data_IF_563921159501
#
_entry.id   IF_563921159501
#
_cell.length_a   1.000
_cell.length_b   1.000
_cell.length_c   1.000
_cell.angle_alpha   90.00
_cell.angle_beta   90.00
_cell.angle_gamma   90.00
#
_symmetry.space_group_name_H-M   'P 1'
#
loop_
_entity.id
_entity.type
_entity.pdbx_description
1 polymer ?
#
# COMPACT_ATOMS: atom_id res chain seq x y z
N UNK A 1 0.65 -5.57 9.90
CA UNK A 1 -0.13 -6.76 9.21
C UNK A 1 -0.84 -7.35 10.08
N UNK A 2 -1.74 -7.76 11.14
CA UNK A 2 -1.79 -8.65 12.19
C UNK A 2 -2.68 -9.71 11.06
N UNK A 3 -2.59 -10.99 10.95
CA UNK A 3 -2.83 -12.27 10.47
C UNK A 3 -3.91 -12.71 11.76
N UNK A 4 -5.08 -13.13 11.66
CA UNK A 4 -6.06 -13.83 12.36
C UNK A 4 -5.25 -15.06 11.80
N UNK A 5 -4.84 -15.99 12.13
CA UNK A 5 -4.85 -17.42 11.49
C UNK A 5 -5.30 -18.22 12.65
N UNK A 6 -6.53 -18.42 12.26
CA UNK A 6 -7.75 -19.49 11.95
C UNK A 6 -7.12 -20.45 11.09
N UNK A 7 -6.58 -21.20 11.85
CA UNK A 7 -6.30 -23.02 10.37
C UNK A 7 -7.36 -23.18 10.06
N UNK A 8 -7.98 -23.04 8.76
CA UNK A 8 -8.02 -24.50 8.14
C UNK A 8 -8.31 -24.35 6.65
N UNK A 9 -8.42 -25.03 6.07
CA UNK A 9 -8.37 -24.77 4.18
C UNK A 9 -10.44 -24.08 3.90
N UNK A 10 -10.21 -22.99 3.85
CA UNK A 10 -11.39 -22.75 2.52
C UNK A 10 -12.19 -21.41 3.71
N UNK A 11 -11.62 -20.64 4.42
CA UNK A 11 -12.40 -19.73 5.45
C UNK A 11 -12.28 -18.19 4.05
N UNK A 12 -13.75 -18.12 3.28
CA UNK A 12 -13.93 -16.61 3.14
C UNK A 12 -14.76 -16.18 3.73
N UNK A 13 -13.97 -15.11 4.11
CA UNK A 13 -14.47 -14.20 5.10
C UNK A 13 -15.53 -13.12 4.10
N UNK A 14 -16.50 -13.29 3.88
CA UNK A 14 -17.62 -12.23 3.49
C UNK A 14 -17.96 -10.88 4.30
N UNK A 15 -16.74 -10.03 4.74
CA UNK A 15 -17.44 -8.77 5.12
C UNK A 15 -17.67 -8.39 4.12
N UNK A 16 -18.95 -7.48 4.18
CA UNK A 16 -19.82 -6.41 3.58
C UNK A 16 -18.62 -5.71 2.43
N UNK A 17 -18.42 -5.85 0.99
CA UNK A 17 -17.46 -4.98 0.65
C UNK A 17 -16.07 -5.93 0.03
N UNK A 18 -15.43 -6.22 1.03
CA UNK A 18 -14.09 -6.71 0.45
C UNK A 18 -14.12 -8.21 0.63
N UNK A 19 -13.84 -9.05 -0.50
CA UNK A 19 -13.28 -10.18 -0.99
C UNK A 19 -12.05 -10.51 -0.60
N UNK A 20 -11.47 -11.34 0.38
CA UNK A 20 -10.12 -11.59 0.84
C UNK A 20 -10.00 -13.30 0.67
N UNK A 21 -9.08 -13.78 -0.66
CA UNK A 21 -8.96 -15.04 -0.96
C UNK A 21 -6.95 -15.05 -0.29
N UNK A 22 -7.11 -16.27 0.04
CA UNK A 22 -5.46 -16.97 0.71
C UNK A 22 -5.92 -18.22 0.19
N UNK A 23 -4.45 -18.71 -0.14
CA UNK A 23 -3.49 -19.62 -0.95
C UNK A 23 -2.19 -19.66 -0.25
N UNK A 24 -1.73 -20.89 0.49
CA UNK A 24 -0.19 -20.51 0.79
C UNK A 24 0.46 -21.90 1.91
N UNK A 25 1.29 -21.89 1.62
CA UNK A 25 2.18 -23.21 2.25
C UNK A 25 2.87 -22.03 3.75
N UNK A 26 1.96 -22.45 5.11
CA UNK A 26 3.03 -21.99 6.00
C UNK A 26 3.50 -23.28 6.95
N UNK A 27 4.71 -22.52 6.39
CA UNK A 27 5.87 -23.19 7.62
C UNK A 27 6.16 -22.53 8.93
N UNK A 28 5.95 -23.38 10.03
CA UNK A 28 6.33 -22.73 11.40
C UNK A 28 7.41 -23.57 11.88
N UNK A 29 8.70 -22.55 11.31
CA UNK A 29 10.35 -23.35 11.99
C UNK A 29 10.22 -22.65 13.82
N UNK A 30 9.31 -22.83 14.71
CA UNK A 30 9.38 -22.98 16.09
C UNK A 30 10.55 -23.63 16.54
N UNK A 31 11.59 -23.65 16.67
CA UNK A 31 12.41 -23.77 17.95
C UNK A 31 12.02 -23.15 19.41
N UNK A 32 11.06 -24.04 19.64
CA UNK A 32 10.34 -23.63 21.00
C UNK A 32 10.06 -25.19 21.61
N UNK A 33 10.83 -25.06 22.75
CA UNK A 33 10.35 -25.90 24.01
C UNK A 33 9.07 -26.63 23.97
N UNK A 34 8.98 -27.94 24.13
CA UNK A 34 7.48 -28.41 24.25
C UNK A 34 6.52 -28.13 25.71
N UNK A 35 6.81 -26.75 26.19
CA UNK A 35 6.39 -26.33 27.09
C UNK A 35 5.13 -25.05 27.05
N UNK A 36 4.32 -24.96 25.81
CA UNK A 36 3.52 -23.87 25.71
C UNK A 36 2.64 -23.99 25.76
N UNK A 37 1.79 -25.20 26.22
CA UNK A 37 0.56 -25.06 26.07
C UNK A 37 -0.16 -25.12 27.86
N UNK A 38 0.05 -23.82 27.84
CA UNK A 38 -0.58 -23.53 28.91
C UNK A 38 -1.28 -21.95 29.12
N UNK A 39 -2.16 -21.69 29.02
CA UNK A 39 -2.75 -20.42 29.20
C UNK A 39 -2.02 -19.19 29.01
N UNK A 40 -0.67 -19.09 29.08
CA UNK A 40 0.17 -17.44 29.29
C UNK A 40 1.08 -17.05 27.94
N UNK A 41 0.82 -16.38 27.04
CA UNK A 41 1.07 -15.22 26.10
C UNK A 41 2.12 -16.05 24.65
N UNK A 42 1.55 -16.68 23.83
CA UNK A 42 1.87 -17.58 23.07
C UNK A 42 3.50 -16.66 22.43
N UNK A 43 4.51 -17.42 22.29
CA UNK A 43 5.39 -16.19 21.71
C UNK A 43 6.33 -16.80 20.32
N UNK A 44 6.47 -16.68 19.16
CA UNK A 44 7.00 -17.58 17.97
C UNK A 44 8.17 -16.40 17.64
N UNK A 45 9.53 -17.40 17.67
CA UNK A 45 10.87 -16.11 17.02
C UNK A 45 10.63 -16.13 15.76
N UNK A 46 9.85 -16.96 15.04
CA UNK A 46 10.33 -16.59 13.41
C UNK A 46 9.05 -17.99 12.84
N UNK A 47 8.60 -16.76 12.14
CA UNK A 47 7.36 -17.50 11.38
C UNK A 47 8.13 -17.34 10.01
N UNK A 48 7.84 -18.51 9.01
CA UNK A 48 8.33 -18.19 7.26
C UNK A 48 7.14 -18.80 6.69
N UNK A 49 6.62 -17.80 5.53
CA UNK A 49 5.57 -18.13 4.71
C UNK A 49 6.34 -18.23 3.49
N UNK A 50 6.11 -19.32 2.68
CA UNK A 50 6.24 -19.38 1.08
C UNK A 50 4.71 -20.20 0.33
N UNK A 51 5.63 -19.17 -0.94
CA UNK A 51 4.45 -19.01 -2.00
C UNK A 51 3.06 -18.81 -1.57
N UNK A 52 2.94 -17.58 -0.55
CA UNK A 52 1.68 -16.88 -0.09
C UNK A 52 0.79 -16.33 -1.34
N UNK A 53 -0.16 -16.66 -1.87
CA UNK A 53 -1.13 -16.48 -2.72
C UNK A 53 -1.99 -15.70 -2.32
N UNK A 54 -2.53 -14.14 -2.39
CA UNK A 54 -3.41 -13.56 -2.03
C UNK A 54 -4.04 -12.54 -3.23
N UNK A 55 -5.62 -12.89 -3.29
CA UNK A 55 -6.25 -11.88 -4.22
C UNK A 55 -7.06 -11.22 -3.38
N UNK A 56 -7.06 -9.61 -3.56
CA UNK A 56 -7.98 -8.65 -2.80
C UNK A 56 -9.06 -7.84 -4.08
N UNK A 57 -10.21 -7.91 -3.23
CA UNK A 57 -11.48 -7.05 -4.22
C UNK A 57 -11.83 -6.77 -3.22
N UNK A 58 -11.55 -5.20 -3.59
CA UNK A 58 -12.57 -4.44 -2.86
C UNK A 58 -13.98 -3.75 -4.04
N UNK A 59 -15.15 -3.68 -3.43
CA UNK A 59 -15.97 -3.49 -4.55
C UNK A 59 -16.71 -1.56 -4.21
N UNK A 60 -15.92 -1.19 -4.80
CA UNK A 60 -16.34 0.28 -4.61
C UNK A 60 -17.63 1.00 -5.16
N UNK A 61 -18.51 -0.31 -6.13
CA UNK A 61 -19.95 -0.30 -6.75
C UNK A 61 -21.35 -0.01 -5.76
N UNK A 62 -20.60 -0.67 -4.32
CA UNK A 62 -22.13 -0.55 -3.49
C UNK A 62 -21.38 1.36 -2.96
N UNK A 63 -22.71 2.18 -2.49
CA UNK A 63 -22.69 2.94 -1.79
C UNK A 63 -22.25 2.83 -0.22
N UNK A 64 -20.65 3.41 0.23
CA UNK A 64 -20.32 3.05 1.59
C UNK A 64 -21.46 3.57 2.95
N UNK A 65 -21.80 2.48 3.56
CA UNK A 65 -22.49 2.49 4.58
C UNK A 65 -21.64 3.22 5.85
N UNK A 66 -22.26 4.10 6.05
CA UNK A 66 -21.94 5.42 7.03
C UNK A 66 -21.51 4.47 8.20
N UNK A 67 -22.53 3.41 8.83
CA UNK A 67 -22.42 2.71 9.70
C UNK A 67 -21.03 1.57 10.08
N UNK A 68 -20.53 1.33 8.41
CA UNK A 68 -19.28 0.73 8.24
C UNK A 68 -18.21 0.61 9.15
N UNK A 69 -17.73 -0.10 10.54
CA UNK A 69 -16.49 -0.35 10.80
C UNK A 69 -15.34 0.48 9.94
N UNK A 70 -15.00 1.76 11.20
CA UNK A 70 -13.65 2.73 11.40
C UNK A 70 -12.69 1.05 10.61
N UNK A 71 -12.01 1.20 9.56
CA UNK A 71 -10.91 0.51 9.28
C UNK A 71 -9.84 0.47 10.11
N UNK A 72 -9.61 -0.22 11.25
CA UNK A 72 -8.66 -0.33 12.77
C UNK A 72 -7.00 0.45 11.91
N UNK A 73 -6.22 0.81 12.40
CA UNK A 73 -5.23 1.00 12.12
C UNK A 73 -4.42 0.03 13.00
N UNK A 74 -3.17 -0.35 12.52
CA UNK A 74 -2.20 -1.55 13.16
C UNK A 74 -2.18 -1.29 14.53
N UNK A 75 -1.90 0.02 15.19
CA UNK A 75 -1.94 0.25 16.35
C UNK A 75 -3.11 0.00 17.11
N UNK A 76 -4.31 0.41 16.87
CA UNK A 76 -5.65 0.01 17.42
C UNK A 76 -6.22 -1.71 17.31
N UNK A 77 -5.66 -2.02 16.12
CA UNK A 77 -5.58 -3.56 16.36
C UNK A 77 -4.83 -4.29 17.68
N UNK A 78 -3.12 -3.56 17.59
CA UNK A 78 -2.20 -4.50 18.34
C UNK A 78 -2.85 -4.07 19.80
N UNK A 79 -3.10 -3.04 20.09
CA UNK A 79 -3.83 -2.51 21.24
C UNK A 79 -5.12 -3.33 21.97
N UNK A 80 -6.05 -3.78 20.98
CA UNK A 80 -7.24 -4.40 20.63
C UNK A 80 -7.02 -6.07 21.37
N UNK A 81 -5.77 -6.52 21.09
CA UNK A 81 -5.78 -7.77 21.47
C UNK A 81 -5.34 -8.48 22.81
N UNK A 82 -6.43 -9.04 23.20
CA UNK A 82 -5.96 -10.00 24.57
C UNK A 82 -5.21 -10.61 24.93
N UNK A 83 -5.12 -11.70 24.36
CA UNK A 83 -4.10 -12.46 24.31
C UNK A 83 -3.08 -12.29 22.97
N UNK A 84 -1.90 -11.60 22.79
CA UNK A 84 -1.21 -11.49 21.69
C UNK A 84 -0.53 -12.46 21.27
N UNK A 85 -0.44 -13.04 20.20
CA UNK A 85 0.76 -14.12 19.19
C UNK A 85 2.14 -12.94 18.95
N UNK A 86 2.98 -12.91 20.00
CA UNK A 86 4.31 -12.59 19.44
C UNK A 86 4.98 -13.40 18.32
N UNK A 87 5.36 -12.58 17.26
CA UNK A 87 6.12 -12.99 16.48
C UNK A 87 7.62 -12.14 16.25
N UNK A 88 8.57 -12.76 16.60
CA UNK A 88 9.52 -11.41 16.92
C UNK A 88 10.03 -11.32 15.28
N UNK A 89 10.01 -12.24 14.58
CA UNK A 89 10.49 -12.44 12.77
C UNK A 89 9.24 -12.77 12.14
N UNK A 90 9.10 -12.35 11.04
CA UNK A 90 8.16 -12.73 9.98
C UNK A 90 8.74 -12.51 8.79
N UNK A 91 9.03 -13.93 7.91
CA UNK A 91 9.36 -13.36 6.43
C UNK A 91 8.30 -14.45 5.40
N UNK A 92 8.15 -13.58 4.89
CA UNK A 92 7.61 -14.11 3.37
C UNK A 92 8.61 -14.54 2.20
N UNK A 93 8.27 -15.45 1.56
CA UNK A 93 9.19 -16.02 0.21
C UNK A 93 8.24 -16.24 -0.95
N UNK A 94 8.47 -15.77 -1.95
CA UNK A 94 8.07 -15.47 -3.36
C UNK A 94 6.83 -15.41 -3.54
N UNK A 95 5.69 -14.61 -2.48
CA UNK A 95 4.54 -14.36 -2.29
C UNK A 95 4.13 -14.29 -4.12
N UNK A 96 2.84 -13.69 -3.91
CA UNK A 96 2.01 -12.76 -4.96
C UNK A 96 0.66 -12.18 -4.73
N UNK A 97 0.64 -11.04 -5.01
CA UNK A 97 -0.66 -9.93 -4.43
C UNK A 97 -1.29 -9.61 -5.38
N UNK A 98 -2.59 -10.04 -6.09
CA UNK A 98 -3.28 -9.42 -6.61
C UNK A 98 -4.50 -8.80 -6.04
N UNK A 99 -4.04 -6.95 -6.58
CA UNK A 99 -5.14 -6.13 -5.91
C UNK A 99 -6.04 -5.52 -7.16
N UNK A 100 -7.31 -5.62 -6.75
CA UNK A 100 -8.84 -5.47 -7.66
C UNK A 100 -9.51 -4.42 -7.11
N UNK A 101 -9.98 -3.35 -7.70
CA UNK A 101 -11.26 -2.17 -7.49
C UNK A 101 -12.07 -2.88 -8.62
N UNK A 102 -13.24 -2.83 -7.88
CA UNK A 102 -14.24 -2.97 -8.98
C UNK A 102 -15.58 -1.72 -8.53
N UNK A 103 -15.71 -1.02 -9.99
CA UNK A 103 -16.85 0.26 -9.81
C UNK A 103 -18.03 0.51 -10.27
N UNK A 104 -18.06 -0.95 -10.95
CA UNK A 104 -19.36 -0.93 -11.12
C UNK A 104 -19.81 -2.41 -11.13
N UNK A 105 -21.04 -2.94 -10.95
CA UNK A 105 -21.60 -4.35 -10.85
C UNK A 105 -21.28 -5.35 -12.27
N UNK A 106 -20.71 -6.42 -11.63
CA UNK A 106 -20.50 -6.36 -13.43
C UNK A 106 -19.51 -6.56 -14.26
N UNK A 107 -18.72 -4.70 -13.66
CA UNK A 107 -17.63 -4.05 -14.36
C UNK A 107 -16.63 -5.19 -14.38
N UNK A 108 -15.71 -4.96 -15.28
CA UNK A 108 -14.19 -4.71 -14.95
C UNK A 108 -13.87 -4.18 -13.67
N UNK A 109 -12.73 -5.00 -13.17
CA UNK A 109 -11.99 -4.73 -12.40
C UNK A 109 -10.35 -3.76 -12.69
N UNK A 110 -10.53 -2.63 -11.53
CA UNK A 110 -9.14 -2.14 -11.91
C UNK A 110 -7.71 -2.60 -11.32
N UNK A 111 -7.13 -3.52 -11.86
CA UNK A 111 -6.13 -4.42 -11.16
C UNK A 111 -4.49 -4.23 -11.38
N UNK A 112 -3.92 -4.59 -9.75
CA UNK A 112 -2.47 -4.16 -9.88
C UNK A 112 -1.85 -5.75 -9.21
N UNK A 113 -0.57 -5.92 -9.76
CA UNK A 113 0.15 -7.10 -9.58
C UNK A 113 1.28 -6.86 -8.92
N UNK A 114 1.35 -7.64 -8.27
CA UNK A 114 2.78 -7.44 -7.61
C UNK A 114 2.51 -9.36 -6.99
N UNK A 115 3.96 -9.56 -7.55
CA UNK A 115 4.75 -10.97 -8.42
C UNK A 115 6.35 -11.04 -7.02
N UNK A 116 6.40 -12.43 -6.99
CA UNK A 116 7.75 -12.38 -6.31
C UNK A 116 7.92 -11.58 -5.01
N UNK A 117 6.63 -11.48 -3.91
CA UNK A 117 6.85 -10.84 -3.30
C UNK A 117 7.90 -11.10 -2.10
N UNK A 118 8.24 -10.41 -1.42
CA UNK A 118 9.23 -11.04 -0.21
C UNK A 118 9.37 -9.88 0.70
N UNK A 119 9.25 -10.18 1.57
CA UNK A 119 8.95 -9.68 3.17
C UNK A 119 9.48 -10.25 4.22
N UNK A 120 10.65 -9.11 5.14
CA UNK A 120 10.67 -9.24 6.39
C UNK A 120 10.24 -8.52 7.11
N UNK A 121 9.20 -8.54 8.47
CA UNK A 121 8.96 -8.02 9.80
C UNK A 121 9.52 -8.36 10.53
N UNK A 122 10.18 -7.30 11.57
CA UNK A 122 11.20 -7.63 12.46
C UNK A 122 10.37 -7.11 13.51
N UNK A 123 9.46 -7.61 14.62
CA UNK A 123 9.20 -6.82 16.00
C UNK A 123 10.50 -6.36 16.75
N UNK A 124 10.54 -5.20 17.20
CA UNK A 124 11.69 -4.82 18.32
C UNK A 124 10.83 -3.93 19.67
N UNK A 125 11.35 -3.91 20.89
CA UNK A 125 11.07 -3.73 22.06
C UNK A 125 11.69 -3.00 22.47
N UNK A 126 11.99 -1.42 22.88
CA UNK A 126 12.93 -0.26 23.35
C UNK A 126 12.71 -0.86 25.04
N UNK A 127 13.91 -1.17 25.56
CA UNK A 127 13.62 -1.98 27.14
C UNK A 127 13.55 -0.86 28.02
N UNK A 128 13.90 0.09 27.66
CA UNK A 128 13.95 1.31 28.71
C UNK A 128 12.21 2.18 28.06
N UNK A 129 11.60 2.61 26.99
CA UNK A 129 9.93 2.83 26.47
C UNK A 129 9.15 1.83 26.94
N UNK A 130 9.66 0.99 26.48
CA UNK A 130 8.34 -0.59 26.39
C UNK A 130 7.90 -0.46 25.31
N UNK A 131 8.47 0.66 24.53
CA UNK A 131 7.87 1.03 22.93
C UNK A 131 7.82 -0.77 21.85
N UNK A 132 6.88 -0.92 20.92
CA UNK A 132 6.77 -1.59 20.55
C UNK A 132 7.06 -1.57 18.58
N UNK A 133 7.73 -2.05 17.96
CA UNK A 133 8.25 -1.44 16.66
C UNK A 133 8.14 -2.30 16.02
N UNK A 134 7.38 -2.47 14.62
CA UNK A 134 7.33 -3.03 13.67
C UNK A 134 8.26 -2.57 12.73
N UNK A 135 9.60 -3.26 12.37
CA UNK A 135 10.52 -3.14 10.90
C UNK A 135 10.01 -3.99 10.01
N UNK A 136 9.55 -2.92 8.49
CA UNK A 136 9.22 -4.37 7.62
C UNK A 136 9.70 -3.53 6.49
N UNK A 137 10.62 -4.73 5.66
CA UNK A 137 11.22 -4.53 4.60
C UNK A 137 10.67 -5.36 3.77
N UNK A 138 10.38 -5.14 2.19
CA UNK A 138 9.97 -6.01 1.32
C UNK A 138 10.08 -5.67 -0.18
N UNK A 139 10.25 -6.66 -0.94
CA UNK A 139 10.38 -6.18 -2.28
C UNK A 139 9.58 -6.85 -3.65
N UNK A 140 9.21 -6.51 -4.39
CA UNK A 140 8.20 -7.16 -5.60
C UNK A 140 8.72 -7.11 -7.03
N UNK A 141 7.90 -8.19 -7.52
CA UNK A 141 7.80 -7.45 -8.84
C UNK A 141 6.90 -6.71 -9.22
N UNK A 142 6.58 -5.48 -9.81
CA UNK A 142 5.54 -5.31 -9.89
C UNK A 142 4.86 -4.81 -11.43
N UNK A 143 3.30 -5.00 -11.60
CA UNK A 143 2.73 -5.14 -12.73
C UNK A 143 3.29 -6.02 -14.14
N UNK A 144 4.35 -7.11 -13.62
CA UNK A 144 5.32 -7.82 -14.57
C UNK A 144 6.35 -6.64 -15.55
N UNK A 145 6.37 -5.73 -14.67
CA UNK A 145 7.29 -4.69 -15.53
C UNK A 145 8.46 -4.19 -14.46
N UNK A 146 8.79 -4.00 -13.79
CA UNK A 146 9.52 -2.96 -12.57
C UNK A 146 9.63 -3.89 -11.02
N UNK A 147 10.87 -3.68 -10.33
CA UNK A 147 10.71 -4.03 -9.19
C UNK A 147 10.84 -2.81 -8.10
N UNK A 148 9.37 -2.91 -7.02
CA UNK A 148 8.85 -1.86 -5.89
C UNK A 148 9.94 -2.82 -5.30
N UNK A 149 10.41 -2.07 -4.10
CA UNK A 149 11.29 -1.64 -2.81
C UNK A 149 10.11 -1.06 -1.93
N UNK A 150 10.18 -1.73 -0.62
CA UNK A 150 9.19 -0.89 0.37
C UNK A 150 9.59 -1.38 1.91
N UNK A 151 10.50 -0.03 2.44
CA UNK A 151 10.43 -0.17 3.52
C UNK A 151 9.47 0.64 5.07
N UNK A 152 9.22 0.14 5.68
CA UNK A 152 8.19 0.92 6.61
C UNK A 152 8.74 1.04 8.09
N UNK A 153 8.52 1.45 9.23
CA UNK A 153 8.75 1.41 10.58
C UNK A 153 7.30 2.05 11.37
N UNK A 154 6.62 0.91 11.83
CA UNK A 154 5.18 0.99 12.44
C UNK A 154 5.60 1.06 14.17
N UNK A 155 5.13 1.88 14.73
CA UNK A 155 5.36 1.78 16.18
C UNK A 155 3.79 1.00 16.53
N UNK A 156 3.60 0.17 17.14
CA UNK A 156 3.03 -1.13 17.41
C UNK A 156 1.87 -0.59 18.71
N UNK A 157 2.40 -0.42 19.66
CA UNK A 157 1.62 0.71 20.81
C UNK A 157 1.48 1.44 21.19
N UNK A 158 1.58 2.35 20.01
CA UNK A 158 1.27 3.82 20.32
C UNK A 158 -0.52 4.48 20.58
N UNK A 159 -0.48 5.19 20.85
CA UNK A 159 -2.02 6.02 20.62
C UNK A 159 -2.03 6.92 19.68
N UNK A 160 -1.48 6.94 18.97
CA UNK A 160 -1.38 7.92 17.92
C UNK A 160 -0.82 7.10 16.49
N UNK A 161 -2.09 7.00 15.61
CA UNK A 161 -1.56 6.62 14.09
C UNK A 161 -0.65 7.23 13.47
N UNK A 162 1.00 6.72 13.47
CA UNK A 162 1.91 6.97 13.03
C UNK A 162 2.66 6.07 12.23
N UNK A 163 3.16 6.23 11.58
CA UNK A 163 4.65 5.60 10.99
C UNK A 163 5.44 6.12 9.83
N UNK A 164 6.53 5.23 9.74
CA UNK A 164 7.04 5.88 8.47
C UNK A 164 7.40 4.83 7.29
N UNK A 165 7.21 5.37 6.26
CA UNK A 165 7.94 4.71 5.19
C UNK A 165 8.77 5.18 3.80
N UNK A 166 9.58 4.14 3.50
CA UNK A 166 10.30 4.47 1.89
C UNK A 166 10.42 3.78 0.89
N UNK A 167 10.98 4.20 -0.21
CA UNK A 167 10.92 2.97 -1.17
C UNK A 167 11.29 3.51 -2.53
N UNK A 168 11.57 2.60 -3.34
CA UNK A 168 11.89 2.95 -4.66
C UNK A 168 11.36 2.14 -5.76
N UNK A 169 10.97 2.45 -7.04
CA UNK A 169 10.49 1.84 -8.53
C UNK A 169 11.48 2.12 -9.29
N UNK A 170 11.57 1.08 -9.70
CA UNK A 170 12.89 0.80 -11.30
C UNK A 170 12.24 1.26 -11.94
N UNK A 171 12.87 1.17 -13.28
CA UNK A 171 12.20 1.78 -14.52
C UNK A 171 11.39 0.69 -14.81
N UNK A 172 9.98 1.36 -15.41
CA UNK A 172 8.84 0.76 -16.61
C UNK A 172 8.49 1.80 -17.42
N UNK A 173 7.81 0.89 -18.48
CA UNK A 173 6.41 1.78 -19.09
C UNK A 173 5.36 2.12 -18.36
N UNK A 174 5.29 2.96 -18.41
CA UNK A 174 3.74 3.88 -17.48
C UNK A 174 2.95 3.33 -18.62
N UNK A 175 2.65 2.67 -19.54
CA UNK A 175 1.40 2.15 -19.84
C UNK A 175 0.82 1.22 -19.22
N UNK A 176 1.83 0.34 -18.95
CA UNK A 176 1.66 -0.74 -18.35
C UNK A 176 0.59 -0.56 -16.87
N UNK A 177 0.16 0.70 -16.37
CA UNK A 177 -0.64 1.11 -15.50
C UNK A 177 -1.69 1.24 -15.96
N UNK A 178 -2.59 0.88 -17.48
CA UNK A 178 -3.38 1.03 -17.83
C UNK A 178 -4.11 0.16 -17.14
N UNK A 179 -4.07 -0.99 -17.16
CA UNK A 179 -4.61 -1.81 -16.62
C UNK A 179 -5.69 -1.46 -15.14
N UNK A 180 -5.09 -0.66 -14.63
CA UNK A 180 -5.61 0.24 -13.35
C UNK A 180 -6.24 1.03 -13.36
N UNK A 181 -5.66 2.35 -14.06
CA UNK A 181 -6.00 3.47 -14.54
C UNK A 181 -7.32 3.90 -15.53
N UNK A 182 -7.25 3.04 -16.25
CA UNK A 182 -8.61 2.83 -17.72
C UNK A 182 -9.55 2.52 -16.42
N UNK A 183 -9.95 1.96 -16.03
CA UNK A 183 -10.90 1.58 -15.29
C UNK A 183 -11.34 2.33 -13.62
N UNK A 184 -9.90 2.55 -12.50
CA UNK A 184 -10.01 3.23 -11.67
C UNK A 184 -10.35 5.13 -11.87
N UNK A 185 -9.95 5.49 -13.40
CA UNK A 185 -9.41 6.70 -13.11
C UNK A 185 -10.24 7.37 -14.29
N UNK A 186 -10.19 8.69 -14.62
CA UNK A 186 -11.18 9.02 -16.00
C UNK A 186 -9.94 9.73 -16.90
N UNK A 187 -8.69 8.67 -16.88
CA UNK A 187 -7.76 9.01 -17.66
C UNK A 187 -6.97 7.64 -17.91
N UNK A 188 -6.08 7.78 -18.95
CA UNK A 188 -4.94 7.01 -19.91
C UNK A 188 -3.45 7.39 -19.69
N UNK A 189 -3.01 6.22 -19.99
CA UNK A 189 -1.09 7.00 -20.16
C UNK A 189 -1.42 6.41 -21.55
N UNK A 190 -0.95 7.65 -22.60
CA UNK A 190 -0.52 7.15 -23.90
C UNK A 190 0.50 6.81 -24.65
N UNK A 191 1.84 7.76 -23.57
CA UNK A 191 3.71 7.09 -23.61
C UNK A 191 3.78 7.51 -22.22
N UNK A 192 4.90 7.21 -22.10
CA UNK A 192 5.80 7.74 -20.83
C UNK A 192 6.84 6.55 -20.23
N UNK A 193 7.82 6.68 -20.29
CA UNK A 193 9.23 5.79 -19.59
C UNK A 193 9.65 6.23 -18.43
N UNK A 194 8.98 6.05 -16.85
CA UNK A 194 9.74 5.71 -15.66
C UNK A 194 11.10 5.19 -16.06
N UNK A 195 11.83 6.07 -15.54
CA UNK A 195 13.48 5.69 -15.65
C UNK A 195 13.85 5.35 -13.51
N UNK A 196 13.20 6.20 -12.79
CA UNK A 196 13.51 5.40 -11.40
C UNK A 196 12.54 6.63 -10.85
N UNK A 197 12.04 5.63 -9.34
CA UNK A 197 10.84 6.83 -8.74
C UNK A 197 11.68 6.03 -7.33
N UNK A 198 11.90 7.18 -6.01
CA UNK A 198 12.10 6.91 -4.92
C UNK A 198 10.87 7.98 -4.02
N UNK A 199 10.61 7.34 -2.76
CA UNK A 199 9.69 8.30 -1.90
C UNK A 199 10.30 7.76 -0.38
N UNK A 200 10.01 8.74 0.34
CA UNK A 200 10.20 8.56 1.77
C UNK A 200 8.43 9.49 2.25
N UNK A 201 8.02 9.25 3.33
CA UNK A 201 7.04 9.91 3.57
C UNK A 201 6.51 9.20 4.93
N UNK A 202 6.36 10.78 6.00
CA UNK A 202 6.48 10.01 7.52
C UNK A 202 4.59 10.70 7.49
N UNK A 203 3.62 9.68 8.62
CA UNK A 203 2.53 9.44 8.65
C UNK A 203 2.49 10.25 10.42
N UNK A 204 1.90 10.89 10.44
CA UNK A 204 1.61 11.58 11.64
C UNK A 204 0.40 11.92 12.13
N UNK A 205 -0.59 11.31 13.35
CA UNK A 205 -1.86 11.53 13.55
C UNK A 205 -2.43 11.81 12.49
N UNK A 206 -2.28 10.43 11.67
CA UNK A 206 -3.37 10.61 10.18
C UNK A 206 -2.97 11.91 8.66
N UNK A 207 -1.67 12.50 9.26
CA UNK A 207 -1.34 13.73 8.24
C UNK A 207 -0.27 12.60 7.75
N UNK A 208 0.12 12.76 6.28
CA UNK A 208 1.02 12.81 5.70
C UNK A 208 2.19 13.66 5.26
N UNK A 209 3.39 13.71 5.11
CA UNK A 209 3.99 14.65 4.86
C UNK A 209 5.90 13.85 3.97
N UNK A 210 6.26 14.33 3.14
CA UNK A 210 7.30 13.89 2.69
C UNK A 210 7.04 14.52 1.29
N UNK A 211 7.94 13.14 0.79
CA UNK A 211 8.54 13.13 -0.63
C UNK A 211 8.55 12.41 -1.66
N UNK A 212 8.13 12.80 -3.15
CA UNK A 212 8.34 11.89 -4.25
C UNK A 212 9.54 12.02 -4.73
N UNK A 213 10.65 11.71 -5.37
CA UNK A 213 11.21 11.91 -6.92
C UNK A 213 10.96 10.78 -7.83
N UNK A 214 10.53 11.45 -8.95
CA UNK A 214 10.56 10.95 -10.27
C UNK A 214 10.99 11.16 -11.37
N UNK A 215 12.19 10.22 -11.45
CA UNK A 215 12.62 10.82 -13.33
C UNK A 215 11.79 9.79 -14.46
N UNK A 216 11.39 10.72 -14.91
CA UNK A 216 10.31 10.22 -16.09
C UNK A 216 10.67 10.98 -17.84
N UNK A 217 10.05 10.56 -18.63
CA UNK A 217 10.35 10.91 -19.68
C UNK A 217 8.84 10.73 -20.58
N UNK A 218 9.05 11.02 -21.73
CA UNK A 218 7.81 11.36 -22.98
C UNK A 218 6.24 11.16 -22.55
N UNK A 219 6.25 11.81 -20.91
CA UNK A 219 4.50 11.30 -20.46
C UNK A 219 3.47 12.23 -21.41
N UNK A 220 2.25 11.38 -21.64
CA UNK A 220 1.28 12.30 -22.31
C UNK A 220 0.60 11.25 -21.42
N UNK A 221 -0.70 11.89 -21.50
CA UNK A 221 -2.17 11.90 -20.52
C UNK A 221 -3.53 11.93 -21.76
N UNK A 222 -3.88 10.92 -21.60
CA UNK A 222 -5.62 11.09 -22.48
C UNK A 222 -6.25 11.36 -21.12
N UNK A 223 -7.39 12.46 -20.87
CA UNK A 223 -8.55 12.17 -20.21
C UNK A 223 -9.35 11.88 -21.24
N UNK A 224 -10.01 11.09 -20.31
CA UNK A 224 -11.51 10.45 -21.34
C UNK A 224 -12.66 10.57 -20.55
N UNK A 225 -12.67 11.38 -19.48
CA UNK A 225 -13.99 11.68 -19.12
C UNK A 225 -13.45 12.93 -18.19
N UNK A 226 -13.56 14.34 -19.11
CA UNK A 226 -13.42 15.43 -18.70
C UNK A 226 -14.04 16.17 -17.12
N UNK A 227 -15.23 15.68 -17.14
CA UNK A 227 -16.13 16.24 -15.69
C UNK A 227 -15.58 15.47 -14.74
N UNK A 228 -15.28 13.92 -14.73
CA UNK A 228 -15.45 13.43 -13.53
C UNK A 228 -13.92 13.38 -13.42
N UNK A 229 -12.86 13.50 -14.29
CA UNK A 229 -11.45 14.46 -14.31
C UNK A 229 -11.32 15.57 -13.19
N UNK A 230 -11.93 16.70 -13.62
CA UNK A 230 -12.09 17.73 -13.26
C UNK A 230 -12.56 17.86 -11.58
N UNK A 231 -13.74 17.13 -11.16
CA UNK A 231 -14.43 16.56 -10.06
C UNK A 231 -13.53 16.06 -9.16
N UNK A 232 -12.59 14.63 -9.83
CA UNK A 232 -11.88 14.37 -8.79
C UNK A 232 -10.75 15.40 -8.36
N UNK A 233 -10.05 15.89 -9.29
CA UNK A 233 -8.81 17.11 -8.80
C UNK A 233 -9.54 18.64 -7.97
N UNK A 234 -10.68 18.38 -7.62
CA UNK A 234 -11.51 19.54 -7.29
C UNK A 234 -10.99 20.93 -7.99
N UNK A 235 -10.86 20.83 -9.23
CA UNK A 235 -10.49 21.89 -9.91
C UNK A 235 -11.83 22.60 -10.17
N UNK A 236 -11.96 23.95 -9.96
CA UNK A 236 -13.12 25.05 -10.80
C UNK A 236 -13.18 24.97 -12.26
N UNK A 237 -13.48 24.49 -12.78
CA UNK A 237 -13.65 24.57 -14.69
C UNK A 237 -13.34 25.30 -15.47
N UNK A 238 -12.78 27.02 -14.65
CA UNK A 238 -12.48 28.17 -15.55
C UNK A 238 -11.04 27.61 -15.66
N UNK A 239 -10.41 26.75 -14.91
CA UNK A 239 -8.83 26.55 -14.89
C UNK A 239 -8.78 24.81 -15.80
N UNK A 240 -9.59 24.43 -15.98
CA UNK A 240 -9.57 23.12 -16.81
C UNK A 240 -8.69 22.95 -18.12
N UNK A 241 -8.13 24.27 -18.86
CA UNK A 241 -7.57 24.67 -19.94
C UNK A 241 -6.06 25.13 -19.62
N UNK A 242 -5.62 24.93 -18.07
CA UNK A 242 -4.06 25.39 -17.49
C UNK A 242 -4.01 23.54 -17.10
N UNK A 243 -4.45 22.87 -17.69
CA UNK A 243 -3.30 21.23 -17.35
C UNK A 243 -1.75 21.00 -17.84
N UNK A 244 -1.33 21.75 -17.29
CA UNK A 244 0.29 21.73 -17.59
C UNK A 244 0.95 20.19 -17.26
N UNK A 245 0.48 19.22 -17.79
CA UNK A 245 1.34 18.18 -17.55
C UNK A 245 2.67 18.09 -17.85
N UNK A 246 3.67 17.94 -17.02
CA UNK A 246 4.54 18.25 -17.08
C UNK A 246 5.28 16.41 -18.19
N UNK A 247 5.55 17.27 -19.18
CA UNK A 247 5.96 16.06 -20.18
C UNK A 247 7.57 15.00 -19.21
N UNK A 248 8.09 15.69 -18.95
CA UNK A 248 9.68 15.31 -18.67
C UNK A 248 9.68 15.55 -16.65
N UNK A 249 10.15 14.79 -16.33
CA UNK A 249 10.81 15.27 -14.86
C UNK A 249 12.60 14.75 -15.11
N UNK A 250 13.30 15.52 -15.54
CA UNK A 250 14.97 15.36 -15.48
C UNK A 250 15.78 15.98 -14.57
N UNK A 251 16.75 15.56 -14.16
CA UNK A 251 17.98 16.15 -13.90
C UNK A 251 18.14 17.63 -14.33
N UNK A 252 18.39 18.60 -13.66
CA UNK A 252 18.88 19.69 -13.95
C UNK A 252 20.61 19.79 -14.31
N UNK A 253 20.91 20.52 -15.20
CA UNK A 253 22.05 21.01 -15.10
C UNK A 253 23.18 21.13 -14.18
N UNK A 254 23.00 20.49 -12.87
CA UNK A 254 23.52 20.36 -11.48
C UNK A 254 23.26 19.21 -10.83
N UNK A 255 22.20 18.88 -11.61
CA UNK A 255 22.14 17.32 -11.11
C UNK A 255 20.63 17.09 -10.57
N UNK A 256 20.08 18.29 -9.49
CA UNK A 256 18.86 18.49 -8.91
C UNK A 256 17.59 17.84 -9.61
N UNK A 257 16.95 17.39 -8.92
CA UNK A 257 15.30 16.87 -9.34
C UNK A 257 14.60 17.43 -8.58
N UNK A 258 13.32 17.93 -9.17
CA UNK A 258 12.16 18.31 -8.35
C UNK A 258 11.31 17.44 -7.65
N UNK A 259 11.36 17.53 -6.94
CA UNK A 259 10.72 16.35 -6.29
C UNK A 259 9.01 17.20 -5.99
N UNK A 260 8.16 15.91 -5.63
CA UNK A 260 6.75 16.46 -5.53
C UNK A 260 6.53 16.21 -4.19
N UNK A 261 5.79 17.04 -3.61
CA UNK A 261 5.26 17.26 -2.04
C UNK A 261 3.96 16.18 -1.50
N UNK A 262 4.09 15.01 -0.85
CA UNK A 262 3.50 14.34 -0.36
C UNK A 262 2.81 15.47 0.87
N UNK A 263 1.39 15.73 0.49
CA UNK A 263 0.47 16.18 1.40
C UNK A 263 -1.30 15.41 1.60
N UNK A 264 -1.51 14.83 2.55
CA UNK A 264 -2.29 13.87 2.56
C UNK A 264 -3.20 13.90 3.92
N UNK A 265 -3.95 14.17 4.03
CA UNK A 265 -5.03 14.01 4.96
C UNK A 265 -5.55 12.75 5.35
N UNK A 266 -6.07 11.76 6.26
CA UNK A 266 -6.50 10.61 6.24
C UNK A 266 -7.94 10.96 6.55
N UNK A 267 -9.40 10.26 5.46
CA UNK A 267 -10.57 10.32 5.96
C UNK A 267 -10.67 8.98 6.92
N UNK A 268 -11.71 9.37 7.53
CA UNK A 268 -12.53 8.45 8.52
C UNK A 268 -12.08 7.00 8.28
N UNK A 269 -12.53 6.60 6.79
CA UNK A 269 -12.35 5.55 6.05
C UNK A 269 -11.25 4.83 5.33
N UNK A 270 -10.23 5.75 5.47
CA UNK A 270 -9.22 5.47 4.62
C UNK A 270 -7.97 4.36 5.40
N UNK A 271 -8.04 3.02 4.46
CA UNK A 271 -7.35 1.53 5.10
C UNK A 271 -6.23 2.06 4.93
N UNK A 272 -4.74 1.26 6.44
CA UNK A 272 -3.91 1.29 6.50
C UNK A 272 -2.77 1.77 5.16
N UNK A 273 -3.15 0.63 4.26
CA UNK A 273 -2.10 1.01 2.73
C UNK A 273 -2.84 1.88 1.84
N UNK A 274 -4.12 1.89 1.72
CA UNK A 274 -4.76 2.96 1.17
C UNK A 274 -3.81 4.36 1.47
N UNK A 275 -3.76 4.70 2.72
CA UNK A 275 -3.01 5.50 3.42
C UNK A 275 -1.98 5.73 2.78
N UNK A 276 -0.77 4.84 2.43
CA UNK A 276 -0.29 4.89 1.90
C UNK A 276 0.23 5.48 0.24
N UNK A 277 -0.78 5.01 -0.20
CA UNK A 277 -1.14 5.00 -1.67
C UNK A 277 -1.37 6.31 -1.91
N UNK A 278 -2.81 6.86 -1.01
CA UNK A 278 -3.25 8.00 -1.45
C UNK A 278 -1.97 9.48 -1.20
N UNK A 279 -1.24 9.07 -0.13
CA UNK A 279 -0.36 9.82 -0.04
C UNK A 279 1.20 10.18 -0.66
N UNK A 280 1.53 8.70 -1.66
CA UNK A 280 2.34 9.04 -2.77
C UNK A 280 1.63 9.58 -3.74
N UNK A 281 0.40 9.24 -4.48
CA UNK A 281 -0.47 9.79 -5.05
C UNK A 281 -0.55 11.16 -4.96
N UNK A 282 -0.58 11.88 -3.62
CA UNK A 282 -0.36 13.45 -3.82
C UNK A 282 0.73 14.01 -4.08
N UNK A 283 1.91 13.43 -4.10
CA UNK A 283 3.58 13.61 -4.48
C UNK A 283 3.55 13.46 -6.05
N UNK A 284 3.03 12.21 -6.18
CA UNK A 284 3.21 11.97 -8.00
C UNK A 284 2.16 13.38 -8.61
N UNK A 285 0.62 13.87 -8.31
CA UNK A 285 0.04 14.45 -8.82
C UNK A 285 0.40 16.04 -8.62
N UNK A 286 1.50 16.50 -7.74
CA UNK A 286 2.26 17.94 -7.52
C UNK A 286 4.06 17.74 -8.74
N UNK A 287 4.42 16.71 -8.99
CA UNK A 287 5.27 16.62 -9.85
C UNK A 287 4.76 16.22 -11.47
N UNK A 288 3.59 15.93 -11.62
CA UNK A 288 2.95 15.43 -13.09
C UNK A 288 2.08 16.92 -13.58
N UNK A 289 1.65 17.58 -12.23
CA UNK A 289 1.10 18.59 -12.76
C UNK A 289 -0.77 18.62 -13.39
N UNK A 290 -0.93 17.11 -12.14
CA UNK A 290 -2.05 16.80 -12.52
C UNK A 290 -2.96 17.03 -11.36
#
# INVERSE_FOLDING_TARGET
MFFSISGFPGLGVVGSGCGLGFTGMVGLLGGGTPGLISGKKKHVHSATIKNLSMDILLNKDKPFKIDSAINPMPNEIFNKIKNPLQIDSLTIINGSLTYNERYVIGGKSATLKFDKVNITALETIDPQTKSVTAIINGDCWFNNSTTLKLSMTVPLNSNTFSFKYSGTCGNMDLNSLNHYLTVAEPMKIKSGMLKSASFNGDINSGYATGDVTTIYTDLKIEVTDEKKFLNRQRINSRLANRFLIHKNNLPDNKGGIKPGEIKFARKHDTAFMEMVWLSLRSGIEDISGI
#
